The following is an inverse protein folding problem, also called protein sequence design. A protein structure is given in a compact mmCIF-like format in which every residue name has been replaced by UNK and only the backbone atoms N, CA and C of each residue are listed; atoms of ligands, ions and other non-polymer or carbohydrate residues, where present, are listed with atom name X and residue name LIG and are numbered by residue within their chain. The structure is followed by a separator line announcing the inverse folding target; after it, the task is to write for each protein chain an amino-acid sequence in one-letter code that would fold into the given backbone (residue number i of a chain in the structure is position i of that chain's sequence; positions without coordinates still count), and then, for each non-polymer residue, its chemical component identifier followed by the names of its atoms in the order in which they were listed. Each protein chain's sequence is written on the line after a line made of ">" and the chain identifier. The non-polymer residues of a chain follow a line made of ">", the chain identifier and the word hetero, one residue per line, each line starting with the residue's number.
data_IF_187009604297
#
_entry.id   IF_187009604297
#
_cell.length_a   1.000
_cell.length_b   1.000
_cell.length_c   1.000
_cell.angle_alpha   90.00
_cell.angle_beta   90.00
_cell.angle_gamma   90.00
#
_symmetry.space_group_name_H-M   'P 1'
#
loop_
_entity.id
_entity.type
_entity.pdbx_description
1 polymer ?
#
# COMPACT_ATOMS: atom_id res chain seq x y z
N UNK A 1 16.86 9.53 -18.78
CA UNK A 1 16.39 10.88 -18.22
C UNK A 1 17.50 11.71 -18.70
N UNK A 2 17.22 13.23 -18.28
CA UNK A 2 18.00 14.29 -18.47
C UNK A 2 18.20 14.95 -17.16
N UNK A 3 19.45 14.23 -17.33
CA UNK A 3 20.13 14.70 -15.98
C UNK A 3 20.92 16.25 -15.62
N UNK A 4 20.70 16.71 -17.20
CA UNK A 4 21.03 18.38 -16.63
C UNK A 4 20.34 19.07 -16.11
N UNK A 5 18.28 18.90 -16.95
CA UNK A 5 17.58 19.70 -16.42
C UNK A 5 16.93 18.93 -15.03
N UNK A 6 17.55 18.12 -14.39
CA UNK A 6 17.17 17.28 -13.17
C UNK A 6 18.12 18.68 -12.01
N UNK A 7 19.50 18.82 -12.61
CA UNK A 7 20.47 19.64 -12.22
C UNK A 7 19.56 21.15 -12.25
N UNK A 8 19.01 21.62 -13.29
CA UNK A 8 18.72 22.82 -12.93
C UNK A 8 17.43 23.00 -12.70
N UNK A 9 16.60 21.96 -12.31
CA UNK A 9 15.35 22.04 -11.48
C UNK A 9 15.68 21.98 -10.16
N UNK A 10 16.84 21.78 -9.19
CA UNK A 10 17.02 21.31 -8.05
C UNK A 10 17.27 22.36 -7.66
N UNK A 11 18.97 22.92 -8.34
CA UNK A 11 19.98 24.14 -8.09
C UNK A 11 18.39 25.54 -8.23
N UNK A 12 17.40 25.51 -9.07
CA UNK A 12 17.09 26.29 -9.33
C UNK A 12 16.01 26.36 -8.08
N UNK A 13 15.44 25.12 -7.70
CA UNK A 13 15.07 25.05 -6.12
C UNK A 13 15.06 25.58 -5.42
N UNK A 14 16.54 25.36 -5.21
CA UNK A 14 17.48 25.32 -4.13
C UNK A 14 17.97 27.00 -4.19
N UNK A 15 17.83 28.10 -4.74
CA UNK A 15 17.92 29.19 -5.18
C UNK A 15 16.91 30.60 -4.85
N UNK A 16 15.37 29.88 -4.72
CA UNK A 16 13.99 30.47 -4.57
C UNK A 16 13.80 31.20 -3.49
N UNK A 17 13.94 32.38 -3.27
CA UNK A 17 14.22 33.24 -2.23
C UNK A 17 12.50 33.00 -2.25
N UNK A 18 12.11 33.44 -0.50
CA UNK A 18 11.12 32.74 -0.04
C UNK A 18 10.43 31.49 -0.06
N UNK A 19 10.75 30.59 -0.90
CA UNK A 19 9.90 29.11 -0.78
C UNK A 19 10.55 28.23 0.34
N UNK A 20 9.27 27.94 1.00
CA UNK A 20 9.82 27.08 1.98
C UNK A 20 11.14 25.76 1.88
N UNK A 21 10.67 25.32 0.25
CA UNK A 21 11.72 23.90 0.07
C UNK A 21 13.09 24.35 0.31
N UNK A 22 13.64 25.64 -0.20
CA UNK A 22 14.74 26.23 -0.63
C UNK A 22 15.25 26.29 -0.24
N UNK A 23 15.64 26.67 1.08
CA UNK A 23 16.49 26.20 2.22
C UNK A 23 17.02 24.65 2.76
N UNK A 24 16.20 23.73 2.76
CA UNK A 24 16.28 22.20 2.72
C UNK A 24 16.83 21.59 1.92
N UNK A 25 16.84 21.99 0.82
CA UNK A 25 16.82 21.83 -0.85
C UNK A 25 18.37 22.10 -0.57
N UNK A 26 18.88 23.54 -0.46
CA UNK A 26 20.41 23.78 -0.45
C UNK A 26 20.96 23.15 0.68
N UNK A 27 20.78 23.04 1.50
CA UNK A 27 21.58 22.06 2.91
C UNK A 27 21.75 20.84 1.95
N UNK A 28 20.94 20.26 1.92
CA UNK A 28 20.90 18.83 1.52
C UNK A 28 22.22 18.89 0.37
N UNK A 29 22.01 19.75 -0.59
CA UNK A 29 22.49 19.86 -2.18
C UNK A 29 24.12 20.09 -1.43
N UNK A 30 24.29 21.33 -0.42
CA UNK A 30 25.69 21.59 -0.05
C UNK A 30 26.36 20.11 0.60
N UNK A 31 25.57 19.47 1.57
CA UNK A 31 26.03 18.29 1.99
C UNK A 31 26.32 17.05 1.07
N UNK A 32 25.67 17.17 -0.20
CA UNK A 32 26.01 16.05 -1.05
C UNK A 32 27.24 16.40 -1.86
N UNK A 33 27.66 18.12 -2.04
CA UNK A 33 28.76 18.63 -2.57
C UNK A 33 30.34 18.18 -1.78
N UNK A 34 30.04 18.54 -0.65
CA UNK A 34 31.00 17.93 0.56
C UNK A 34 31.71 17.01 0.58
N UNK A 35 30.30 16.01 0.47
CA UNK A 35 30.62 14.45 0.22
C UNK A 35 31.42 14.30 -1.47
N UNK A 36 31.01 15.08 -2.02
CA UNK A 36 31.60 14.79 -3.49
C UNK A 36 32.97 15.20 -3.98
N UNK A 37 32.94 16.18 -2.95
CA UNK A 37 34.16 16.81 -2.79
C UNK A 37 35.54 15.86 -1.83
N UNK A 38 35.04 15.93 -1.04
CA UNK A 38 35.82 14.90 -0.07
C UNK A 38 36.00 13.66 -0.41
N UNK A 39 35.28 12.53 -1.15
CA UNK A 39 35.41 10.96 -1.04
C UNK A 39 35.87 10.98 -3.03
N UNK A 40 35.27 12.41 -3.81
CA UNK A 40 35.29 12.26 -5.43
C UNK A 40 34.48 11.42 -6.02
N UNK A 41 33.57 11.54 -6.57
CA UNK A 41 32.43 10.55 -7.46
C UNK A 41 32.29 9.44 -7.45
N UNK A 42 33.58 8.83 -8.28
CA UNK A 42 33.76 7.38 -8.29
C UNK A 42 34.01 6.45 -6.80
N UNK A 43 33.91 7.12 -5.67
CA UNK A 43 33.70 6.36 -4.44
C UNK A 43 32.81 6.50 -3.40
N UNK A 44 31.74 7.20 -4.35
CA UNK A 44 30.00 7.41 -3.33
C UNK A 44 29.39 6.38 -3.86
N UNK A 45 28.32 6.04 -2.91
CA UNK A 45 27.44 5.15 -3.52
C UNK A 45 26.19 5.71 -2.05
N UNK A 46 24.83 5.52 -3.11
CA UNK A 46 23.79 5.44 -2.81
C UNK A 46 22.91 4.65 -1.97
N UNK A 47 22.27 4.32 -1.13
CA UNK A 47 21.20 3.40 -0.56
C UNK A 47 19.90 3.69 -0.97
N UNK A 48 19.91 2.84 -1.84
CA UNK A 48 18.69 2.85 -2.40
C UNK A 48 17.53 1.29 -2.94
N UNK A 49 16.03 1.83 -1.63
CA UNK A 49 15.13 0.86 -1.03
C UNK A 49 14.05 1.28 -2.15
N UNK A 50 13.73 2.41 -3.08
CA UNK A 50 12.75 2.65 -3.65
C UNK A 50 11.77 3.31 -3.06
N UNK A 51 11.74 3.85 -1.18
CA UNK A 51 11.20 4.46 -0.69
C UNK A 51 11.05 5.84 -0.90
N UNK A 52 9.92 6.80 -0.53
CA UNK A 52 10.18 8.00 -0.97
C UNK A 52 11.69 8.62 -0.51
N UNK A 53 12.33 8.89 0.49
CA UNK A 53 13.02 9.57 1.19
C UNK A 53 14.37 9.17 0.55
N UNK A 54 14.73 8.33 0.22
CA UNK A 54 15.86 7.85 -0.87
C UNK A 54 15.57 8.01 -2.45
N UNK A 55 14.32 8.30 -2.51
CA UNK A 55 13.88 8.74 -4.00
C UNK A 55 13.95 10.11 -4.27
N UNK A 56 13.87 11.03 -2.86
CA UNK A 56 14.00 11.92 -2.91
C UNK A 56 15.69 12.56 -3.01
N UNK A 57 16.31 11.15 -2.08
CA UNK A 57 18.15 11.53 -1.57
C UNK A 57 18.53 11.29 -3.41
N UNK A 58 18.27 10.28 -3.95
CA UNK A 58 18.99 10.17 -5.25
C UNK A 58 17.93 10.84 -6.77
N UNK A 59 17.42 12.07 -6.58
CA UNK A 59 17.09 12.88 -7.46
C UNK A 59 18.02 14.42 -7.02
N UNK A 60 18.21 14.80 -5.87
CA UNK A 60 19.16 15.73 -5.12
C UNK A 60 20.49 15.30 -5.78
N UNK A 61 20.96 13.91 -5.83
CA UNK A 61 22.67 13.57 -6.31
C UNK A 61 22.55 13.32 -7.40
N UNK A 62 21.68 12.69 -8.06
CA UNK A 62 21.89 13.27 -9.26
C UNK A 62 21.88 14.52 -10.23
N UNK A 63 21.16 15.39 -9.82
CA UNK A 63 21.83 17.20 -9.99
C UNK A 63 22.70 17.43 -9.74
N UNK A 64 23.22 16.73 -8.33
CA UNK A 64 24.59 17.23 -8.06
C UNK A 64 25.56 16.27 -8.67
N UNK A 65 25.57 15.64 -8.83
CA UNK A 65 26.72 14.88 -10.20
C UNK A 65 26.40 15.45 -11.35
N UNK A 66 25.42 15.45 -12.07
CA UNK A 66 25.08 16.13 -13.20
C UNK A 66 25.49 18.13 -13.24
N UNK A 67 25.20 18.37 -12.62
CA UNK A 67 25.83 20.14 -12.45
C UNK A 67 27.94 19.98 -12.75
N UNK A 68 28.13 19.10 -12.04
CA UNK A 68 29.55 18.62 -12.39
C UNK A 68 30.03 18.26 -13.54
N UNK A 69 29.57 17.92 -14.73
CA UNK A 69 29.89 17.48 -15.66
C UNK A 69 30.09 18.47 -16.94
N UNK A 70 31.61 18.47 -17.52
CA UNK A 70 31.69 19.13 -18.39
C UNK A 70 30.64 19.35 -20.26
N UNK A 71 30.55 20.38 -20.53
CA UNK A 71 29.66 20.46 -21.53
C UNK A 71 30.64 18.89 -22.80
N UNK A 72 29.06 17.97 -23.15
CA UNK A 72 29.42 17.10 -23.54
C UNK A 72 29.65 15.79 -23.14
N UNK A 73 29.76 15.94 -22.05
CA UNK A 73 30.10 14.68 -21.29
C UNK A 73 28.99 14.00 -20.61
N UNK A 74 29.02 12.71 -20.79
CA UNK A 74 27.89 11.89 -20.02
C UNK A 74 28.12 11.29 -18.50
N UNK A 75 26.87 11.10 -18.07
CA UNK A 75 26.64 10.80 -16.50
C UNK A 75 27.33 9.53 -17.05
N UNK A 76 28.03 9.40 -15.90
CA UNK A 76 28.91 7.81 -15.39
C UNK A 76 27.59 7.26 -14.78
N UNK A 77 27.18 5.71 -14.58
CA UNK A 77 26.37 5.15 -14.26
C UNK A 77 26.82 5.91 -12.34
N UNK A 78 25.59 5.51 -11.54
CA UNK A 78 25.36 5.62 -9.95
C UNK A 78 25.54 4.54 -9.29
N UNK A 79 27.22 4.63 -8.98
CA UNK A 79 26.98 3.32 -7.65
C UNK A 79 25.98 3.26 -6.71
N UNK A 80 25.18 2.27 -6.54
CA UNK A 80 24.05 2.20 -5.54
C UNK A 80 24.42 0.69 -4.74
N UNK A 81 23.75 0.73 -3.55
CA UNK A 81 23.72 -0.30 -3.05
C UNK A 81 21.95 -0.78 -2.84
N UNK A 82 21.40 -2.14 -2.75
CA UNK A 82 19.97 -1.95 -2.27
C UNK A 82 20.35 -3.48 -1.35
N UNK A 83 19.72 -3.61 -0.20
CA UNK A 83 19.53 -4.57 0.84
C UNK A 83 18.18 -5.23 0.87
N UNK A 84 17.29 -5.96 0.46
CA UNK A 84 16.10 -5.72 0.43
C UNK A 84 15.15 -6.41 2.09
N UNK A 85 14.21 -5.80 1.79
CA UNK A 85 13.63 -6.13 3.47
C UNK A 85 13.36 -7.74 3.08
N UNK A 86 13.36 -8.74 4.17
CA UNK A 86 11.93 -10.13 3.79
C UNK A 86 10.93 -9.57 3.30
N UNK A 87 10.67 -10.50 2.00
CA UNK A 87 9.53 -10.57 1.61
C UNK A 87 8.90 -9.01 0.96
N UNK A 88 9.50 -7.98 0.26
CA UNK A 88 9.38 -6.85 -0.58
C UNK A 88 8.39 -7.06 -1.10
N UNK A 89 7.39 -6.23 -1.71
CA UNK A 89 6.30 -6.00 -2.36
C UNK A 89 6.74 -5.94 -3.71
N UNK A 90 6.15 -6.56 -4.98
CA UNK A 90 6.63 -6.70 -6.04
C UNK A 90 6.52 -4.96 -6.91
N UNK A 91 5.16 -4.52 -6.61
CA UNK A 91 5.33 -2.72 -6.96
C UNK A 91 6.66 -1.68 -6.54
N UNK A 92 7.26 -2.52 -5.09
CA UNK A 92 8.39 -1.84 -4.67
C UNK A 92 9.85 -2.26 -6.19
N UNK A 93 9.37 -3.44 -5.76
CA UNK A 93 10.60 -3.94 -6.52
C UNK A 93 10.66 -3.30 -7.97
N UNK A 94 9.59 -3.22 -8.85
CA UNK A 94 9.23 -2.98 -10.18
C UNK A 94 9.82 -1.32 -10.00
N UNK A 95 9.30 -1.05 -9.15
CA UNK A 95 9.66 0.82 -8.86
C UNK A 95 11.22 0.98 -9.27
N UNK A 96 12.03 -0.27 -8.27
CA UNK A 96 13.67 0.24 -7.95
C UNK A 96 13.53 0.05 -9.06
N UNK A 97 13.20 -1.33 -10.07
CA UNK A 97 14.06 -1.76 -11.46
C UNK A 97 13.63 -0.53 -12.70
N UNK A 98 12.51 0.21 -12.30
CA UNK A 98 12.76 1.68 -13.34
C UNK A 98 13.09 2.22 -12.94
N UNK A 99 13.33 2.79 -11.12
CA UNK A 99 14.47 4.11 -11.30
C UNK A 99 15.90 3.57 -11.54
N UNK A 100 16.31 2.49 -11.52
CA UNK A 100 17.39 1.54 -11.49
C UNK A 100 17.87 1.97 -13.19
N UNK A 101 16.80 2.37 -14.13
CA UNK A 101 17.22 2.35 -15.48
C UNK A 101 17.35 3.91 -15.76
N UNK A 102 16.02 4.47 -15.08
CA UNK A 102 15.69 5.86 -15.58
C UNK A 102 17.04 6.52 -15.04
N UNK A 103 17.85 6.65 -13.66
CA UNK A 103 18.98 7.17 -12.95
C UNK A 103 20.09 6.51 -13.82
N UNK A 104 20.42 5.10 -14.51
CA UNK A 104 21.75 5.08 -14.45
C UNK A 104 22.33 4.18 -13.80
N UNK A 105 21.31 3.62 -12.01
CA UNK A 105 22.27 2.84 -11.45
C UNK A 105 22.57 1.50 -11.75
N UNK A 106 24.34 1.97 -11.12
CA UNK A 106 25.30 0.29 -10.76
C UNK A 106 24.33 0.00 -9.07
N UNK A 107 23.09 -0.61 -9.84
CA UNK A 107 22.72 -0.94 -8.65
C UNK A 107 23.30 -2.63 -8.01
N UNK A 108 23.97 -2.65 -7.08
CA UNK A 108 24.08 -3.79 -6.21
C UNK A 108 23.08 -4.50 -5.37
N UNK A 109 22.53 -5.55 -5.72
CA UNK A 109 21.77 -6.17 -4.43
C UNK A 109 22.26 -7.10 -3.69
N UNK A 110 21.95 -7.28 -2.45
CA UNK A 110 23.02 -8.05 -1.20
C UNK A 110 21.33 -8.51 -1.13
N UNK A 111 21.06 -9.32 -2.25
CA UNK A 111 19.85 -10.70 -2.43
C UNK A 111 20.95 -11.87 -1.62
N UNK A 112 20.48 -12.63 -0.67
CA UNK A 112 21.66 -13.80 -0.06
C UNK A 112 20.72 -15.09 -0.83
N UNK A 113 21.73 -15.85 -1.10
CA UNK A 113 21.63 -17.09 -1.87
C UNK A 113 20.52 -17.80 -1.35
N UNK A 114 20.31 -17.57 -0.54
CA UNK A 114 18.85 -18.48 0.47
C UNK A 114 18.15 -17.55 1.27
N UNK A 115 16.83 -18.00 0.89
CA UNK A 115 16.12 -16.67 2.06
C UNK A 115 15.68 -17.20 3.32
N UNK A 116 16.91 -16.03 4.14
CA UNK A 116 16.89 -16.73 5.92
C UNK A 116 15.58 -15.54 6.22
N UNK A 117 15.09 -15.85 6.68
CA UNK A 117 13.42 -15.03 6.86
C UNK A 117 14.42 -13.99 8.20
N UNK A 118 14.99 -12.86 8.07
CA UNK A 118 15.36 -12.50 9.31
C UNK A 118 13.83 -11.91 10.03
N UNK A 119 14.12 -12.44 11.25
CA UNK A 119 13.06 -11.76 12.45
C UNK A 119 13.47 -10.36 12.62
N UNK A 120 12.25 -9.34 12.52
CA UNK A 120 12.51 -8.39 12.30
C UNK A 120 11.89 -8.18 14.22
N UNK A 121 12.52 -6.85 14.92
CA UNK A 121 12.35 -7.20 16.67
C UNK A 121 10.80 -6.75 16.89
N UNK A 122 10.26 -7.00 17.59
CA UNK A 122 8.70 -7.29 17.92
C UNK A 122 8.82 -5.90 19.09
N UNK A 123 8.51 -5.09 19.39
CA UNK A 123 8.53 -4.70 20.39
C UNK A 123 8.00 -5.65 21.74
N UNK A 124 8.32 -5.37 22.99
CA UNK A 124 7.80 -5.99 24.14
C UNK A 124 6.41 -6.16 24.47
N UNK A 125 5.74 -7.57 24.31
CA UNK A 125 4.40 -6.67 25.12
C UNK A 125 3.93 -6.23 26.70
N UNK A 126 3.35 -5.18 27.07
CA UNK A 126 3.81 -4.50 28.42
C UNK A 126 3.15 -6.00 29.24
N UNK A 127 3.72 -6.49 30.33
CA UNK A 127 3.36 -7.62 31.06
C UNK A 127 1.60 -7.30 31.36
N UNK A 128 0.69 -8.71 30.52
CA UNK A 128 -0.43 -8.71 31.82
C UNK A 128 -0.34 -10.07 32.02
N UNK A 129 -0.61 -10.81 33.08
CA UNK A 129 -0.84 -11.78 33.48
C UNK A 129 -2.07 -12.56 32.99
N UNK A 130 -1.81 -13.15 32.48
CA UNK A 130 -2.96 -14.25 32.25
C UNK A 130 -2.24 -15.49 31.47
N UNK A 131 -2.65 -16.92 31.83
CA UNK A 131 -1.69 -18.07 31.25
C UNK A 131 -3.03 -18.65 29.74
N UNK A 132 -2.07 -19.08 29.03
CA UNK A 132 -2.35 -19.74 27.34
C UNK A 132 -2.56 -18.47 25.86
N UNK A 133 -1.45 -18.12 25.66
CA UNK A 133 -1.85 -18.49 23.96
C UNK A 133 -0.70 -18.93 23.81
N UNK A 134 0.06 -19.54 22.95
CA UNK A 134 1.47 -19.87 22.36
C UNK A 134 2.16 -18.59 21.52
N UNK A 135 3.00 -18.30 22.51
CA UNK A 135 3.58 -16.86 21.38
C UNK A 135 4.28 -17.66 20.47
N UNK A 136 4.50 -17.22 19.37
CA UNK A 136 5.65 -17.36 18.49
C UNK A 136 6.76 -17.00 19.52
N UNK A 137 7.59 -18.07 19.38
CA UNK A 137 9.07 -17.64 19.67
C UNK A 137 9.63 -17.14 17.94
N UNK A 138 10.70 -15.79 18.52
CA UNK A 138 11.79 -15.60 17.39
C UNK A 138 12.69 -16.74 17.04
N UNK A 139 12.03 -17.06 15.43
CA UNK A 139 12.86 -17.66 14.69
C UNK A 139 14.10 -17.04 14.13
N UNK A 140 15.17 -17.39 15.14
CA UNK A 140 16.64 -17.03 14.75
C UNK A 140 17.73 -16.70 15.67
N UNK A 141 18.70 -16.84 16.12
CA UNK A 141 19.61 -16.51 17.03
C UNK A 141 20.15 -15.28 16.67
N UNK A 142 20.06 -14.37 15.64
CA UNK A 142 20.75 -13.08 15.36
C UNK A 142 20.12 -11.91 15.96
N UNK A 143 21.24 -11.25 16.54
CA UNK A 143 20.78 -9.79 16.89
C UNK A 143 20.77 -8.96 15.97
N UNK A 144 19.86 -8.27 15.81
CA UNK A 144 18.92 -7.27 15.00
C UNK A 144 20.04 -6.67 14.05
N UNK A 145 20.31 -6.84 13.19
CA UNK A 145 20.94 -6.10 12.13
C UNK A 145 22.20 -6.46 11.88
N UNK A 146 22.41 -8.00 11.79
CA UNK A 146 23.21 -9.18 12.00
C UNK A 146 23.20 -8.79 10.13
N UNK A 147 22.06 -9.28 9.63
CA UNK A 147 22.21 -9.59 8.13
C UNK A 147 22.57 -8.60 7.74
N UNK A 148 22.34 -7.28 8.02
CA UNK A 148 22.57 -5.94 7.35
C UNK A 148 24.10 -5.48 7.35
N UNK A 149 24.20 -6.03 8.58
CA UNK A 149 26.17 -5.88 8.72
C UNK A 149 26.91 -6.79 7.80
N UNK A 150 26.40 -7.91 7.61
CA UNK A 150 27.02 -8.99 6.30
C UNK A 150 26.73 -8.46 5.00
N UNK A 151 25.60 -8.22 4.67
CA UNK A 151 25.09 -7.22 3.41
C UNK A 151 26.36 -6.02 3.14
N UNK A 152 26.66 -5.51 3.89
CA UNK A 152 27.41 -4.22 3.68
C UNK A 152 28.63 -4.79 3.79
N UNK A 153 29.31 -6.00 4.79
CA UNK A 153 30.60 -6.32 4.44
C UNK A 153 30.91 -7.10 2.97
N UNK A 154 30.17 -7.89 2.64
CA UNK A 154 29.73 -8.52 0.77
C UNK A 154 29.87 -7.28 -0.02
N UNK A 155 29.85 -5.82 0.82
CA UNK A 155 29.56 -4.71 -0.37
C UNK A 155 31.04 -4.10 -0.27
N UNK A 156 31.36 -3.86 0.75
CA UNK A 156 32.59 -3.28 0.79
C UNK A 156 34.44 -4.08 0.75
N UNK A 157 33.72 -5.45 0.53
CA UNK A 157 34.51 -6.67 0.38
C UNK A 157 34.94 -6.44 -1.58
N UNK A 158 33.48 -6.54 -2.10
CA UNK A 158 33.49 -6.14 -3.34
C UNK A 158 33.86 -4.65 -3.88
N UNK A 159 33.85 -3.68 -3.16
CA UNK A 159 33.76 -2.60 -4.19
C UNK A 159 34.60 -1.84 -3.07
N UNK A 160 35.93 -1.98 -2.54
CA UNK A 160 36.77 -1.68 -1.54
C UNK A 160 36.97 0.23 -1.65
N UNK A 161 36.97 0.50 -2.71
CA UNK A 161 37.23 1.44 -3.50
C UNK A 161 35.87 2.77 -2.75
N UNK A 162 34.94 2.30 -2.76
CA UNK A 162 33.91 2.97 -2.03
C UNK A 162 34.18 3.36 -0.58
N UNK A 163 33.92 4.59 -0.29
CA UNK A 163 34.57 5.32 1.08
C UNK A 163 33.43 6.04 1.63
N UNK A 164 32.15 6.48 1.07
CA UNK A 164 31.27 7.20 1.53
C UNK A 164 29.60 6.69 0.95
N UNK A 165 28.05 6.43 1.50
CA UNK A 165 27.03 5.72 1.41
C UNK A 165 26.31 6.88 1.77
N UNK A 166 25.97 7.43 0.86
CA UNK A 166 24.45 8.52 1.31
C UNK A 166 23.36 7.41 1.83
N UNK A 167 22.42 8.11 2.76
CA UNK A 167 20.82 7.35 3.16
C UNK A 167 20.31 8.39 3.35
N UNK A 168 19.05 7.64 3.68
CA UNK A 168 17.92 9.17 2.76
C UNK A 168 17.32 9.12 4.68
N UNK A 169 17.90 8.75 5.61
CA UNK A 169 17.28 9.07 7.03
C UNK A 169 17.23 9.96 7.60
N UNK A 170 15.59 10.52 8.07
CA UNK A 170 15.64 11.71 8.70
C UNK A 170 15.96 11.50 9.96
N UNK A 171 15.65 12.83 11.34
CA UNK A 171 16.03 12.61 12.12
C UNK A 171 14.47 11.64 12.87
N UNK A 172 13.41 11.97 12.55
CA UNK A 172 12.02 11.43 12.55
C UNK A 172 11.76 9.89 12.67
N UNK A 173 13.24 9.34 11.61
CA UNK A 173 13.16 7.88 11.89
C UNK A 173 13.52 6.89 12.93
N UNK A 174 13.41 6.13 12.95
CA UNK A 174 14.35 4.85 14.23
C UNK A 174 16.05 5.08 13.90
N UNK A 175 16.30 5.49 14.94
CA UNK A 175 17.70 6.18 15.42
C UNK A 175 17.99 6.87 14.65
N UNK A 176 17.42 8.06 14.11
CA UNK A 176 17.73 9.04 13.38
C UNK A 176 17.83 10.03 13.88
N UNK A 177 17.28 10.65 15.35
CA UNK A 177 17.60 11.69 16.19
C UNK A 177 18.35 12.29 16.75
N UNK A 178 19.97 11.11 16.67
CA UNK A 178 21.26 11.62 17.50
C UNK A 178 22.17 12.05 15.97
N UNK A 179 21.67 11.72 15.29
CA UNK A 179 22.28 11.39 13.29
C UNK A 179 22.69 13.01 13.09
N UNK A 180 23.94 12.98 12.19
CA UNK A 180 24.61 14.23 12.07
C UNK A 180 24.82 14.41 10.27
N UNK A 181 24.55 14.97 9.69
CA UNK A 181 24.88 15.01 7.81
C UNK A 181 25.52 13.94 7.95
N UNK A 182 26.93 13.49 8.58
CA UNK A 182 28.05 12.94 8.37
C UNK A 182 28.63 12.30 9.92
N UNK A 183 28.98 10.92 9.48
CA UNK A 183 28.94 10.01 10.88
C UNK A 183 29.62 8.82 10.26
N UNK A 184 30.95 8.24 10.42
CA UNK A 184 31.88 6.94 10.38
C UNK A 184 30.34 5.82 11.10
N UNK A 185 30.10 4.91 10.41
CA UNK A 185 29.87 3.48 10.68
C UNK A 185 30.52 3.39 12.30
N UNK A 186 29.61 2.47 13.46
CA UNK A 186 29.61 2.11 14.24
C UNK A 186 30.95 1.15 14.79
N UNK A 187 31.85 1.01 15.86
CA UNK A 187 32.58 -0.03 15.63
C UNK A 187 31.97 -1.32 15.45
N UNK A 188 32.81 -2.26 14.57
CA UNK A 188 32.47 -3.76 14.52
C UNK A 188 31.60 -3.85 13.07
N UNK A 189 31.70 -2.59 12.25
CA UNK A 189 30.88 -2.14 11.07
C UNK A 189 31.78 -1.89 10.23
N UNK A 190 31.42 -2.93 8.83
CA UNK A 190 32.05 -2.02 7.68
C UNK A 190 32.29 -0.56 7.35
N UNK A 191 33.46 -0.42 7.37
CA UNK A 191 33.84 1.20 7.94
C UNK A 191 33.83 2.12 5.92
N UNK A 192 32.64 2.68 6.62
CA UNK A 192 31.74 3.73 5.59
C UNK A 192 31.36 5.22 6.03
N UNK A 193 31.74 6.11 5.55
CA UNK A 193 31.05 7.90 6.06
C UNK A 193 29.72 7.94 5.65
N UNK A 194 28.59 7.56 6.88
CA UNK A 194 27.06 7.60 6.38
C UNK A 194 26.96 8.79 6.25
N UNK A 195 26.30 9.41 5.25
CA UNK A 195 26.11 11.06 4.56
C UNK A 195 24.54 10.79 4.47
N UNK A 196 23.80 11.98 5.45
CA UNK A 196 22.37 11.77 5.33
C UNK A 196 21.97 13.61 4.71
N UNK A 197 21.98 13.51 3.87
CA UNK A 197 21.81 14.96 3.44
C UNK A 197 20.61 15.52 3.53
N UNK A 198 19.48 14.44 3.38
CA UNK A 198 17.81 15.26 4.24
C UNK A 198 17.51 15.34 5.60
N UNK A 199 18.44 14.37 6.11
CA UNK A 199 18.32 14.38 8.13
C UNK A 199 17.40 15.47 8.48
N UNK A 200 17.38 16.56 7.87
CA UNK A 200 16.26 17.61 9.08
C UNK A 200 15.08 17.76 8.00
N UNK A 201 14.54 17.10 6.80
CA UNK A 201 13.32 16.88 6.32
C UNK A 201 12.46 16.56 7.01
N UNK A 202 11.29 17.08 7.00
CA UNK A 202 10.12 16.59 7.39
C UNK A 202 9.00 15.39 6.75
N UNK A 203 8.44 15.02 6.99
CA UNK A 203 7.39 13.61 5.86
C UNK A 203 6.92 15.03 5.07
N UNK A 204 6.03 15.97 5.39
CA UNK A 204 5.56 17.11 4.54
C UNK A 204 6.95 18.09 3.46
N UNK A 205 7.81 17.99 3.50
CA UNK A 205 8.84 18.24 2.70
C UNK A 205 9.25 17.53 1.73
N UNK A 206 9.61 16.14 1.92
CA UNK A 206 9.26 15.08 1.06
C UNK A 206 8.43 14.81 -0.03
N UNK A 207 7.50 14.77 0.40
CA UNK A 207 6.36 14.43 -0.68
C UNK A 207 5.84 16.38 -1.47
N UNK A 208 6.05 17.45 -0.51
CA UNK A 208 6.25 18.82 -1.33
C UNK A 208 7.25 18.29 -2.67
N UNK A 209 8.19 18.29 -2.19
CA UNK A 209 9.79 17.82 -3.26
C UNK A 209 9.09 17.48 -4.10
N UNK A 210 8.63 16.07 -3.53
CA UNK A 210 8.48 15.07 -5.25
C UNK A 210 7.27 15.54 -5.76
N UNK A 211 6.53 15.79 -5.24
CA UNK A 211 5.38 16.41 -5.80
C UNK A 211 5.43 17.84 -6.58
N UNK A 212 6.23 18.90 -6.35
CA UNK A 212 6.94 20.03 -7.16
C UNK A 212 7.90 19.42 -8.06
N UNK A 213 8.52 18.76 -7.85
CA UNK A 213 9.24 18.51 -9.32
C UNK A 213 9.01 17.15 -10.04
N UNK A 214 7.70 16.77 -9.87
CA UNK A 214 7.37 15.41 -10.58
C UNK A 214 8.25 14.21 -10.34
N UNK A 215 8.76 13.99 -9.70
CA UNK A 215 9.68 12.85 -9.34
C UNK A 215 8.66 11.62 -9.37
N UNK A 216 9.24 10.53 -10.06
CA UNK A 216 8.66 9.25 -9.92
C UNK A 216 8.65 8.64 -8.48
N UNK A 217 7.61 8.07 -7.79
CA UNK A 217 7.60 7.36 -6.44
C UNK A 217 6.82 5.87 -6.79
N UNK A 218 7.08 5.30 -5.95
CA UNK A 218 6.61 4.19 -6.11
C UNK A 218 4.94 4.21 -5.55
N UNK A 219 4.14 3.14 -6.38
CA UNK A 219 2.69 3.75 -6.27
C UNK A 219 1.93 3.08 -5.23
N UNK A 220 2.57 2.46 -4.58
CA UNK A 220 1.52 2.01 -3.13
C UNK A 220 1.46 3.45 -1.74
N UNK A 221 2.40 4.34 -2.24
CA UNK A 221 1.72 5.73 -1.47
C UNK A 221 0.83 6.20 -2.48
N UNK A 222 -0.09 6.13 -3.32
CA UNK A 222 -0.86 6.68 -3.89
C UNK A 222 -1.85 5.90 -3.53
N UNK A 223 -1.75 4.86 -3.02
CA UNK A 223 -2.47 3.52 -2.31
C UNK A 223 -2.74 3.78 -0.70
N UNK A 224 -2.23 4.60 -0.15
CA UNK A 224 -2.40 4.96 1.06
C UNK A 224 -1.51 4.70 2.15
N UNK A 225 -0.40 3.66 1.43
CA UNK A 225 0.93 3.36 2.22
C UNK A 225 1.82 4.47 2.68
N UNK A 226 1.96 4.73 3.72
CA UNK A 226 3.07 5.97 4.24
C UNK A 226 4.35 5.56 4.49
N UNK A 227 4.58 4.63 5.26
CA UNK A 227 5.71 3.86 5.39
C UNK A 227 5.65 2.45 4.52
N UNK A 228 7.00 1.79 3.84
CA UNK A 228 7.27 0.76 3.49
C UNK A 228 8.31 -0.09 3.85
N UNK A 229 8.05 -1.73 4.18
CA UNK A 229 8.56 -2.73 4.76
C UNK A 229 8.16 -3.84 3.90
N UNK A 230 7.91 -4.96 5.16
CA UNK A 230 7.91 -6.00 4.73
C UNK A 230 6.48 -6.44 4.36
N UNK A 231 6.18 -7.32 3.01
CA UNK A 231 4.83 -7.15 2.99
C UNK A 231 3.69 -7.68 4.20
N UNK A 232 4.21 -8.39 5.09
CA UNK A 232 3.43 -9.16 6.29
C UNK A 232 3.20 -8.14 7.16
N UNK A 233 4.65 -7.22 7.37
CA UNK A 233 4.21 -5.61 8.70
C UNK A 233 4.17 -4.48 8.17
N UNK A 234 3.11 -4.14 6.81
CA UNK A 234 2.97 -2.72 6.01
C UNK A 234 1.32 -3.28 5.69
N UNK A 235 0.96 -2.07 6.03
CA UNK A 235 -0.44 -1.61 5.83
C UNK A 235 -0.66 -0.24 5.25
N UNK A 236 -1.71 -0.17 4.63
CA UNK A 236 -2.42 1.11 4.22
C UNK A 236 -2.34 2.14 5.93
N UNK A 237 -1.96 3.54 5.95
CA UNK A 237 -2.23 4.32 6.71
C UNK A 237 -3.82 4.36 7.24
N UNK A 238 -4.01 4.11 8.56
CA UNK A 238 -5.41 4.17 9.14
C UNK A 238 -6.00 5.81 8.80
N UNK A 239 -5.22 6.53 9.16
CA UNK A 239 -5.23 8.14 9.06
C UNK A 239 -5.73 8.28 7.75
N UNK A 240 -5.85 7.86 6.91
CA UNK A 240 -5.72 8.10 5.21
C UNK A 240 -7.10 7.23 4.65
N UNK A 241 -8.03 6.32 5.47
CA UNK A 241 -9.27 5.72 5.01
C UNK A 241 -10.17 6.53 4.59
N UNK A 242 -10.66 6.63 3.35
CA UNK A 242 -11.89 7.23 2.94
C UNK A 242 -12.80 6.79 3.64
N UNK A 243 -14.11 7.45 4.63
CA UNK A 243 -15.09 6.65 5.16
C UNK A 243 -16.13 6.59 3.94
N UNK A 244 -16.76 5.24 3.91
CA UNK A 244 -18.05 5.20 3.08
C UNK A 244 -18.76 6.87 2.91
N UNK A 245 -19.09 6.72 1.71
CA UNK A 245 -20.38 7.67 1.06
C UNK A 245 -21.45 7.32 1.77
N UNK A 246 -21.87 8.19 2.98
CA UNK A 246 -23.42 7.89 3.02
C UNK A 246 -24.31 7.77 1.92
N UNK A 247 -24.85 6.60 1.66
CA UNK A 247 -25.92 6.26 0.73
C UNK A 247 -26.74 7.14 0.86
N UNK A 248 -27.36 7.94 -0.39
CA UNK A 248 -28.21 8.84 -0.54
C UNK A 248 -29.61 7.58 -0.94
N UNK A 249 -29.73 6.81 0.12
CA UNK A 249 -31.21 6.14 0.42
C UNK A 249 -32.00 7.81 0.69
N UNK A 250 -32.52 8.05 0.29
CA UNK A 250 -33.37 8.80 0.99
C UNK A 250 -34.37 7.91 1.97
N UNK A 251 -34.56 8.19 2.85
CA UNK A 251 -35.85 7.55 3.56
C UNK A 251 -36.98 7.85 3.20
N UNK A 252 -37.53 6.51 2.71
CA UNK A 252 -38.61 6.38 2.40
C UNK A 252 -39.63 6.79 3.81
N UNK A 253 -40.20 8.18 3.76
CA UNK A 253 -40.78 8.49 4.69
C UNK A 253 -42.06 7.41 5.46
N UNK A 254 -41.92 7.06 6.29
CA UNK A 254 -42.76 6.13 7.53
C UNK A 254 -44.12 6.88 7.45
N UNK A 255 -45.10 6.64 5.76
CA UNK A 255 -45.92 7.19 6.26
C UNK A 255 -47.30 6.06 5.26
N UNK A 256 -46.96 5.28 6.30
CA UNK A 256 -48.39 4.26 6.14
C UNK A 256 -48.38 3.53 7.14
N UNK A 257 -48.82 3.99 8.68
CA UNK A 257 -49.61 3.48 9.32
C UNK A 257 -50.75 3.49 9.33
N UNK A 258 -51.56 2.83 8.82
CA UNK A 258 -52.99 2.91 9.26
C UNK A 258 -53.08 1.58 9.50
N UNK A 259 -53.78 2.17 11.05
CA UNK A 259 -54.42 0.80 11.87
C UNK A 259 -55.29 0.63 11.46
N UNK A 260 -55.87 -0.70 11.90
CA UNK A 260 -56.92 -1.58 11.32
C UNK A 260 -58.15 -1.63 12.36
N UNK A 261 -59.23 -0.76 11.40
CA UNK A 261 -60.45 -0.34 11.40
C UNK A 261 -61.42 0.71 10.59
N UNK A 262 -61.57 -0.62 9.47
CA UNK A 262 -63.12 0.03 8.69
C UNK A 262 -63.01 -1.06 7.32
N UNK A 263 -62.83 -2.54 7.78
CA UNK A 263 -63.46 -3.20 6.52
C UNK A 263 -64.74 -3.89 6.07
N UNK A 264 -65.62 -2.73 6.22
CA UNK A 264 -66.88 -2.57 5.40
C UNK A 264 -67.38 -1.74 4.83
N UNK A 265 -68.09 -2.08 3.71
CA UNK A 265 -68.64 -1.01 2.56
C UNK A 265 -67.49 -0.83 1.86
N UNK A 266 -67.13 -1.67 0.77
CA UNK A 266 -66.85 -1.38 -0.78
C UNK A 266 -66.52 -2.10 -1.52
N UNK A 267 -67.83 -3.31 -1.42
CA UNK A 267 -68.11 -4.14 -2.48
C UNK A 267 -69.94 -3.68 -2.65
N UNK A 268 -69.76 -2.89 -3.59
CA UNK A 268 -71.19 -2.66 -4.92
C UNK A 268 -70.72 -1.38 -5.58
N UNK A 269 -71.13 -1.03 -6.85
CA UNK A 269 -70.81 0.22 -7.43
C UNK A 269 -69.43 -0.12 -8.42
N UNK A 270 -68.81 -0.43 -9.41
CA UNK A 270 -69.71 0.00 -10.35
C UNK A 270 -69.85 -1.46 -11.64
N UNK A 271 -70.85 -2.19 -12.50
CA UNK A 271 -70.87 -2.81 -13.42
C UNK A 271 -71.90 -2.30 -14.55
N UNK A 272 -71.53 -1.26 -15.56
CA UNK A 272 -72.35 -1.26 -17.17
C UNK A 272 -71.27 -0.65 -17.84
N UNK A 273 -71.19 -1.30 -19.22
CA UNK A 273 -72.04 -2.40 -20.17
C UNK A 273 -70.94 -3.12 -21.18
N UNK A 274 -71.29 -4.20 -21.77
CA UNK A 274 -71.38 -4.37 -23.15
C UNK A 274 -71.70 -5.67 -23.25
N UNK A 275 -72.89 -6.09 -23.58
CA UNK A 275 -73.87 -7.31 -24.52
C UNK A 275 -72.79 -8.56 -24.84
N UNK A 276 -73.19 -9.70 -24.70
CA UNK A 276 -74.28 -10.42 -25.58
C UNK A 276 -74.28 -11.54 -24.96
N UNK A 277 -75.84 -11.87 -24.79
CA UNK A 277 -76.17 -13.43 -24.29
C UNK A 277 -76.00 -14.43 -25.31
N UNK A 278 -76.40 -15.88 -24.95
CA UNK A 278 -76.73 -16.48 -24.05
C UNK A 278 -76.48 -18.47 -24.01
N UNK A 279 -75.76 -19.38 -23.42
CA UNK A 279 -76.61 -20.55 -22.61
C UNK A 279 -76.08 -21.38 -22.11
N UNK A 280 -76.70 -21.80 -20.99
CA UNK A 280 -76.80 -23.66 -20.12
C UNK A 280 -75.51 -24.32 -19.85
N UNK A 281 -75.83 -24.56 -18.50
CA UNK A 281 -74.90 -25.74 -18.01
C UNK A 281 -73.91 -25.88 -17.62
N UNK A 282 -73.68 -27.02 -16.11
CA UNK A 282 -74.49 -27.10 -14.83
C UNK A 282 -73.53 -28.09 -14.60
N UNK A 283 -72.93 -27.97 -12.97
CA UNK A 283 -72.48 -29.40 -12.33
C UNK A 283 -71.20 -29.57 -11.90
N UNK A 284 -70.56 -29.62 -11.06
CA UNK A 284 -70.61 -30.38 -10.04
C UNK A 284 -69.49 -29.90 -8.84
N UNK A 285 -69.75 -29.75 -7.43
CA UNK A 285 -69.09 -30.42 -6.45
C UNK A 285 -67.37 -30.56 -6.00
N UNK A 286 -66.64 -30.24 -4.81
CA UNK A 286 -67.21 -31.02 -3.23
C UNK A 286 -66.00 -29.63 -2.71
N UNK A 287 -66.43 -29.54 -1.74
CA UNK A 287 -65.46 -29.12 0.13
C UNK A 287 -65.08 -30.25 0.51
N UNK A 288 -63.78 -30.15 1.42
CA UNK A 288 -63.95 -29.30 2.48
C UNK A 288 -62.29 -29.21 3.64
N UNK A 289 -62.33 -28.50 4.63
CA UNK A 289 -60.81 -28.21 4.63
C UNK A 289 -59.71 -28.13 5.59
N UNK A 290 -58.91 -27.50 5.84
CA UNK A 290 -58.28 -27.32 7.20
C UNK A 290 -56.91 -27.73 7.68
N UNK A 291 -55.71 -28.02 8.02
CA UNK A 291 -55.30 -27.37 8.77
C UNK A 291 -53.98 -26.95 8.78
N UNK A 292 -53.39 -26.51 9.90
CA UNK A 292 -51.58 -25.68 9.29
C UNK A 292 -50.73 -26.54 10.60
N UNK A 293 -49.81 -27.43 10.15
CA UNK A 293 -48.34 -28.08 10.51
C UNK A 293 -47.50 -28.34 9.98
N UNK A 294 -47.66 -28.50 8.97
CA UNK A 294 -46.59 -29.44 7.82
C UNK A 294 -45.76 -28.99 7.53
N UNK A 295 -45.29 -27.31 7.73
CA UNK A 295 -43.94 -26.94 7.10
C UNK A 295 -42.99 -26.68 8.25
N UNK A 296 -42.27 -27.06 9.32
CA UNK A 296 -41.13 -27.29 10.13
C UNK A 296 -40.32 -28.42 10.57
N UNK A 297 -40.31 -29.53 8.64
CA UNK A 297 -39.59 -30.76 9.27
C UNK A 297 -38.32 -31.16 7.78
N UNK A 298 -38.15 -29.84 6.89
CA UNK A 298 -37.55 -30.23 5.61
C UNK A 298 -36.29 -29.51 5.90
N UNK A 299 -36.06 -28.52 7.08
CA UNK A 299 -34.73 -27.96 7.08
C UNK A 299 -34.24 -28.13 7.89
N UNK A 300 -32.93 -29.47 7.73
CA UNK A 300 -31.80 -29.97 8.45
C UNK A 300 -31.57 -31.49 7.83
N UNK A 301 -30.88 -31.33 6.86
CA UNK A 301 -30.62 -32.50 6.15
C UNK A 301 -29.68 -32.20 5.15
N UNK A 302 -28.40 -32.89 5.22
CA UNK A 302 -27.47 -32.76 3.85
C UNK A 302 -26.59 -31.60 3.45
N UNK A 303 -25.78 -31.29 3.57
CA UNK A 303 -24.45 -30.85 3.36
C UNK A 303 -23.39 -31.98 3.55
N UNK A 304 -23.01 -32.91 2.06
CA UNK A 304 -21.64 -33.35 2.27
C UNK A 304 -21.50 -33.93 0.62
N UNK A 305 -20.45 -33.61 -0.03
CA UNK A 305 -19.76 -34.82 -1.06
C UNK A 305 -19.71 -34.60 -2.44
N UNK A 306 -18.83 -33.78 -2.78
CA UNK A 306 -18.19 -34.15 -4.16
C UNK A 306 -17.41 -34.63 -4.56
N UNK A 307 -17.68 -35.96 -5.69
CA UNK A 307 -16.44 -36.93 -5.78
C UNK A 307 -16.83 -37.24 -7.64
N UNK A 308 -16.68 -36.83 -8.61
CA UNK A 308 -16.47 -37.52 -9.74
C UNK A 308 -17.02 -38.23 -10.62
N UNK A 309 -16.92 -37.67 -12.14
CA UNK A 309 -16.27 -38.55 -12.93
C UNK A 309 -17.24 -38.59 -14.25
N UNK A 310 -17.52 -38.80 -15.53
CA UNK A 310 -17.83 -39.11 -16.54
C UNK A 310 -18.74 -38.21 -17.78
N UNK A 311 -18.12 -37.94 -18.92
CA UNK A 311 -19.15 -37.62 -19.96
C UNK A 311 -19.53 -38.93 -21.04
N UNK A 312 -20.93 -38.64 -21.18
CA UNK A 312 -20.99 -38.83 -23.06
C UNK A 312 -22.38 -38.08 -23.65
N UNK A 313 -21.83 -37.51 -25.09
CA UNK A 313 -22.39 -37.44 -26.07
C UNK A 313 -24.28 -36.78 -25.91
N UNK A 314 -23.76 -35.24 -26.93
CA UNK A 314 -24.88 -34.72 -27.59
C UNK A 314 -26.72 -35.77 -27.82
N UNK A 315 -27.62 -34.82 -27.93
CA UNK A 315 -28.65 -34.96 -28.17
C UNK A 315 -29.23 -33.44 -28.21
N UNK A 316 -29.64 -33.12 -29.81
CA UNK A 316 -30.30 -31.72 -30.42
C UNK A 316 -31.78 -31.91 -30.05
N UNK A 317 -31.77 -30.41 -29.95
CA UNK A 317 -33.31 -30.46 -29.69
C UNK A 317 -33.68 -28.85 -29.15
N UNK A 318 -35.14 -28.23 -29.35
CA UNK A 318 -35.27 -26.65 -30.00
C UNK A 318 -35.66 -25.91 -28.17
N UNK A 319 -35.14 -24.56 -28.57
CA UNK A 319 -35.14 -23.63 -27.53
C UNK A 319 -36.17 -23.65 -26.71
N UNK A 320 -36.28 -23.73 -25.35
CA UNK A 320 -37.27 -23.16 -24.08
C UNK A 320 -36.71 -21.86 -23.23
N UNK A 321 -36.95 -20.91 -23.71
CA UNK A 321 -36.99 -19.33 -23.03
C UNK A 321 -37.26 -19.95 -21.38
N UNK A 322 -35.79 -19.79 -20.96
CA UNK A 322 -35.44 -20.03 -19.85
C UNK A 322 -35.68 -18.34 -18.75
N UNK A 323 -36.70 -18.20 -17.89
CA UNK A 323 -36.63 -17.03 -17.51
C UNK A 323 -35.17 -16.88 -16.17
N UNK A 324 -34.61 -15.94 -16.79
CA UNK A 324 -33.16 -15.62 -15.71
C UNK A 324 -34.03 -15.01 -14.49
N UNK A 325 -33.30 -16.51 -13.21
CA UNK A 325 -33.66 -15.80 -12.10
C UNK A 325 -32.06 -15.41 -11.93
N UNK A 326 -32.14 -13.83 -11.67
CA UNK A 326 -30.91 -12.96 -11.49
C UNK A 326 -30.42 -13.84 -9.82
N UNK A 327 -29.51 -14.66 -9.82
CA UNK A 327 -29.20 -15.12 -8.80
C UNK A 327 -27.97 -14.01 -8.22
N UNK A 328 -28.51 -12.93 -7.27
CA UNK A 328 -28.05 -12.31 -6.68
C UNK A 328 -26.74 -12.47 -6.58
N UNK A 329 -25.94 -11.58 -7.31
CA UNK A 329 -24.40 -11.46 -6.62
C UNK A 329 -24.02 -11.12 -5.23
N UNK A 330 -22.98 -11.87 -4.88
CA UNK A 330 -22.63 -12.12 -3.40
C UNK A 330 -22.51 -10.23 -3.26
N UNK A 331 -22.84 -9.61 -2.04
CA UNK A 331 -22.22 -8.53 -1.69
C UNK A 331 -21.10 -8.63 -2.11
N UNK A 332 -20.43 -7.34 -2.89
CA UNK A 332 -19.24 -6.94 -3.27
C UNK A 332 -18.74 -6.64 -1.85
N UNK A 333 -17.72 -7.47 -2.17
CA UNK A 333 -16.64 -6.58 -0.32
C UNK A 333 -16.36 -5.45 -0.67
N UNK A 334 -16.91 -3.94 -0.16
CA UNK A 334 -16.35 -2.85 -0.46
C UNK A 334 -15.07 -2.51 0.55
N UNK A 335 -14.23 -2.69 -0.95
CA UNK A 335 -12.97 -3.07 -0.93
C UNK A 335 -12.13 -0.92 -0.21
N UNK A 336 -11.97 -1.12 1.00
CA UNK A 336 -11.85 -0.10 1.53
C UNK A 336 -10.70 0.78 0.42
N UNK A 337 -10.93 2.38 0.48
CA UNK A 337 -10.44 3.13 -0.24
C UNK A 337 -9.49 4.08 0.61
N UNK A 338 -8.29 4.55 0.44
CA UNK A 338 -7.54 5.48 0.95
C UNK A 338 -7.32 6.69 0.19
N UNK A 339 -6.89 7.11 0.74
CA UNK A 339 -6.13 8.75 0.27
C UNK A 339 -4.84 8.35 -0.18
N UNK A 340 -4.30 9.08 -0.98
CA UNK A 340 -2.52 9.23 -1.55
C UNK A 340 -1.97 9.51 0.00
N UNK A 341 -0.64 9.34 0.51
CA UNK A 341 0.04 9.40 1.10
C UNK A 341 0.68 10.94 1.41
N UNK A 342 0.92 11.31 0.22
CA UNK A 342 0.88 13.18 0.15
C UNK A 342 0.00 13.81 1.31
N UNK A 343 -1.54 13.31 1.27
CA UNK A 343 -2.25 13.90 1.91
C UNK A 343 -2.67 13.58 3.49
N UNK A 344 -1.41 12.66 3.89
CA UNK A 344 -1.78 12.82 5.55
C UNK A 344 -1.27 13.85 6.06
N UNK A 345 -2.25 14.21 6.98
CA UNK A 345 -1.93 16.07 7.63
C UNK A 345 -0.87 15.88 8.91
N UNK A 346 -0.93 14.69 9.62
CA UNK A 346 -0.22 14.73 10.73
C UNK A 346 1.35 13.73 10.65
N UNK A 347 2.44 14.17 10.47
CA UNK A 347 3.66 13.51 9.82
C UNK A 347 3.63 12.18 10.91
N UNK A 348 3.43 12.86 12.45
CA UNK A 348 3.72 11.87 13.24
C UNK A 348 3.03 10.42 12.84
N UNK A 349 2.00 10.43 12.05
CA UNK A 349 1.34 9.20 12.22
C UNK A 349 1.87 8.65 10.50
N UNK A 350 2.69 8.90 10.41
CA UNK A 350 3.33 8.04 9.57
C UNK A 350 4.24 6.83 9.16
N UNK A 351 4.37 6.21 10.18
CA UNK A 351 4.54 4.68 10.79
C UNK A 351 3.24 4.14 10.95
N UNK A 352 1.93 4.71 11.39
CA UNK A 352 0.54 3.76 11.95
C UNK A 352 0.19 2.76 11.14
N UNK A 353 0.86 2.27 9.72
CA UNK A 353 0.51 1.25 8.81
C UNK A 353 1.24 -0.06 9.07
N UNK A 354 2.59 0.13 9.85
CA UNK A 354 4.05 -0.46 10.54
C UNK A 354 3.01 -1.26 11.84
N UNK A 355 2.77 -2.33 11.45
CA UNK A 355 2.78 -3.67 12.61
C UNK A 355 2.03 -4.96 12.19
N UNK A 356 2.40 -5.81 13.30
CA UNK A 356 1.50 -7.20 12.86
C UNK A 356 0.52 -7.79 12.57
N UNK A 357 -0.44 -6.83 13.12
CA UNK A 357 -2.08 -6.84 12.57
C UNK A 357 -2.44 -5.55 11.56
N UNK A 358 -3.60 -5.50 10.62
CA UNK A 358 -3.94 -4.70 9.87
C UNK A 358 -4.76 -3.74 11.19
N UNK A 359 -4.49 -2.11 11.45
CA UNK A 359 -5.49 -1.92 12.47
C UNK A 359 -6.86 -1.73 12.10
N UNK A 360 -7.30 -1.95 13.09
CA UNK A 360 -8.81 -2.53 12.86
C UNK A 360 -9.82 -1.09 12.32
N UNK A 361 -10.52 -1.18 11.81
CA UNK A 361 -10.95 0.65 11.16
C UNK A 361 -12.60 0.46 11.89
N UNK A 362 -12.91 1.36 13.34
CA UNK A 362 -13.79 1.36 13.80
C UNK A 362 -14.57 2.32 12.76
N UNK A 363 -15.51 1.93 12.21
CA UNK A 363 -16.43 2.81 11.81
C UNK A 363 -17.41 3.00 12.93
N UNK A 364 -17.27 4.65 13.56
CA UNK A 364 -18.31 5.10 14.45
C UNK A 364 -18.92 5.88 14.24
#
# INVERSE_FOLDING_TARGET
>A
MDCRKIADDVYTLASLEGDHLAPFVKEALDVIDQCLDTHGPDNVSLSFNGGKDCTVLLHLYAGAIARRLKDGQEMKPIHAIYIPVPSPFKVLEDFIAEATKLYNLDLFSCKPEDPVIESVPTPAPMKSQTDYVDVPKPVGKSKGGEGMREALQTYKDTFPHITAILIGTRRTDPHGAKLSHRNMTDPGWPSFERVNPIINWSYTDVWAFLRRLNVPYCSLYDEGYTSLGSTFNTFPNPALLVPPSPSTEMPLTASSIITPSTTLSHVMSDTHQTSTAPSSNKDNTNNDPLTPTGILSSIMSATHTLAKGVLPSSITGPARQSVIVETQRPPSLKIARYRPAYELQDGNLERSGRGTTQPQVNYQ
#
